data_IF_025536864765
#
_entry.id   IF_025536864765
#
_cell.length_a   1.000
_cell.length_b   1.000
_cell.length_c   1.000
_cell.angle_alpha   90.00
_cell.angle_beta   90.00
_cell.angle_gamma   90.00
#
_symmetry.space_group_name_H-M   'P 1'
#
loop_
_entity.id
_entity.type
_entity.pdbx_description
1 polymer ?
#
# COMPACT_ATOMS: atom_id res chain seq x y z
N UNK A 1 -8.52 34.24 -6.73
CA UNK A 1 -7.19 32.86 -6.63
C UNK A 1 -8.26 31.42 -6.52
N UNK A 2 -7.34 30.72 -7.41
CA UNK A 2 -8.53 29.06 -7.21
C UNK A 2 -7.88 28.76 -6.45
N UNK A 3 -8.86 27.34 -5.55
CA UNK A 3 -7.74 26.91 -4.55
C UNK A 3 -8.50 25.92 -4.94
N UNK A 4 -7.36 24.35 -5.09
CA UNK A 4 -7.75 23.38 -5.47
C UNK A 4 -8.76 22.87 -5.07
N UNK A 5 -9.67 22.03 -5.80
CA UNK A 5 -10.92 20.67 -5.75
C UNK A 5 -10.30 19.70 -4.81
N UNK A 6 -10.47 19.73 -3.22
CA UNK A 6 -10.68 19.09 -2.80
C UNK A 6 -12.09 18.07 -2.47
N UNK A 7 -12.58 16.87 -3.36
CA UNK A 7 -13.32 16.53 -3.19
C UNK A 7 -13.39 16.11 -1.33
N UNK A 8 -15.08 15.66 -1.55
CA UNK A 8 -15.29 15.41 0.31
C UNK A 8 -14.61 14.30 0.64
N UNK A 9 -13.28 14.34 1.08
CA UNK A 9 -12.12 13.72 1.92
C UNK A 9 -12.75 12.79 3.24
N UNK A 10 -13.58 13.38 3.83
CA UNK A 10 -14.15 13.07 5.06
C UNK A 10 -15.25 11.76 4.83
N UNK A 11 -15.99 12.60 3.98
CA UNK A 11 -17.25 11.15 3.55
C UNK A 11 -16.76 9.99 2.91
N UNK A 12 -15.52 10.20 1.83
CA UNK A 12 -15.03 9.06 1.28
C UNK A 12 -14.01 8.76 2.38
N UNK A 13 -13.27 9.00 3.10
CA UNK A 13 -13.15 8.08 4.24
C UNK A 13 -13.90 7.76 5.07
N UNK A 14 -14.70 8.00 5.64
CA UNK A 14 -16.11 6.84 6.02
C UNK A 14 -16.41 5.99 5.69
N UNK A 15 -17.39 6.17 4.03
CA UNK A 15 -17.41 5.40 2.72
C UNK A 15 -16.33 3.99 2.93
N UNK A 16 -15.03 4.33 2.97
CA UNK A 16 -13.89 2.95 2.61
C UNK A 16 -14.30 2.42 3.77
N UNK A 17 -13.81 3.35 5.11
CA UNK A 17 -12.95 2.45 6.10
C UNK A 17 -14.68 1.12 6.18
N UNK A 18 -16.24 1.61 6.02
CA UNK A 18 -17.13 0.90 6.27
C UNK A 18 -17.63 0.01 5.15
N UNK A 19 -16.59 -0.47 4.15
CA UNK A 19 -16.89 -1.02 3.14
C UNK A 19 -16.14 -2.65 3.45
N UNK A 20 -16.55 -3.62 2.66
CA UNK A 20 -16.12 -4.80 2.89
C UNK A 20 -15.00 -5.17 2.08
N UNK A 21 -14.88 -4.50 1.24
CA UNK A 21 -12.85 -4.68 0.91
C UNK A 21 -12.15 -3.79 1.79
N UNK A 22 -12.35 -2.85 2.34
CA UNK A 22 -11.82 -2.33 3.71
C UNK A 22 -11.68 -3.31 4.77
N UNK A 23 -12.29 -4.32 5.10
CA UNK A 23 -12.33 -4.86 6.26
C UNK A 23 -11.60 -6.62 5.32
N UNK A 24 -12.39 -7.03 4.37
CA UNK A 24 -11.21 -7.79 3.87
C UNK A 24 -9.68 -7.14 3.46
N UNK A 25 -9.74 -5.93 3.04
CA UNK A 25 -7.67 -5.61 3.89
C UNK A 25 -7.33 -5.58 4.65
N UNK A 26 -8.41 -5.40 6.05
CA UNK A 26 -8.05 -5.41 6.89
C UNK A 26 -7.29 -6.85 8.25
N UNK A 27 -8.37 -7.82 6.98
CA UNK A 27 -8.17 -9.36 7.47
C UNK A 27 -6.56 -9.92 6.60
N UNK A 28 -6.38 -9.47 5.43
CA UNK A 28 -5.36 -9.82 4.93
C UNK A 28 -4.17 -9.30 5.46
N UNK A 29 -4.17 -8.39 5.81
CA UNK A 29 -3.22 -7.58 6.85
C UNK A 29 -2.80 -8.21 7.74
N UNK A 30 -3.76 -8.59 8.52
CA UNK A 30 -3.26 -9.04 9.76
C UNK A 30 -3.05 -10.84 10.00
N UNK A 31 -3.32 -11.39 8.81
CA UNK A 31 -2.79 -12.51 8.47
C UNK A 31 -0.91 -12.96 7.99
N UNK A 32 -0.84 -11.68 7.86
CA UNK A 32 0.64 -11.35 7.31
C UNK A 32 1.73 -10.73 7.70
N UNK A 33 2.66 -10.97 7.34
CA UNK A 33 4.20 -10.87 8.50
C UNK A 33 4.92 -9.86 7.53
N UNK A 34 5.31 -10.46 6.65
CA UNK A 34 5.85 -9.56 5.39
C UNK A 34 5.23 -8.43 4.77
N UNK A 35 5.43 -7.49 4.41
CA UNK A 35 4.37 -6.57 3.40
C UNK A 35 5.15 -5.96 2.39
N UNK A 36 4.93 -5.81 1.64
CA UNK A 36 5.25 -5.09 0.45
C UNK A 36 4.57 -3.39 -0.16
N UNK A 37 5.00 -2.60 0.28
CA UNK A 37 4.05 -1.48 -0.49
C UNK A 37 4.45 -1.10 -1.50
N UNK A 38 3.57 -1.02 -2.44
CA UNK A 38 4.21 -0.44 -3.72
C UNK A 38 3.36 0.94 -4.07
N UNK A 39 3.99 1.94 -4.47
CA UNK A 39 3.11 3.41 -5.66
C UNK A 39 4.24 3.86 -6.43
N UNK A 40 4.23 4.72 -6.79
CA UNK A 40 4.93 6.17 -7.72
C UNK A 40 4.61 7.49 -7.59
N UNK A 41 5.35 8.46 -7.45
CA UNK A 41 5.33 9.13 -6.97
C UNK A 41 5.27 9.90 -5.25
N UNK A 42 3.87 10.63 -5.11
CA UNK A 42 3.36 10.55 -4.30
C UNK A 42 2.90 9.51 -3.46
N UNK A 43 2.40 8.71 -3.95
CA UNK A 43 1.91 7.27 -3.75
C UNK A 43 2.82 6.54 -3.08
N UNK A 44 4.46 6.69 -4.00
CA UNK A 44 5.51 6.19 -3.31
C UNK A 44 5.70 6.86 -2.40
N UNK A 45 5.26 7.71 -1.69
CA UNK A 45 5.70 8.52 -0.39
C UNK A 45 4.94 8.03 0.34
N UNK A 46 3.40 8.04 -0.13
CA UNK A 46 2.59 7.20 1.10
C UNK A 46 3.30 5.96 1.32
N UNK A 47 3.68 5.35 0.36
CA UNK A 47 4.11 3.88 0.39
C UNK A 47 4.82 3.28 1.33
N UNK A 48 5.90 4.37 1.25
CA UNK A 48 7.54 4.62 2.30
C UNK A 48 7.25 5.01 3.16
N UNK A 49 6.08 5.65 3.52
CA UNK A 49 6.11 6.25 4.96
C UNK A 49 4.25 5.17 5.57
N UNK A 50 3.60 4.63 4.86
CA UNK A 50 3.23 3.48 5.50
C UNK A 50 4.33 2.51 5.80
N UNK A 51 5.12 2.10 5.46
CA UNK A 51 5.80 0.65 5.56
C UNK A 51 6.73 1.28 6.65
N UNK A 52 7.17 2.58 6.87
CA UNK A 52 7.76 2.93 8.31
C UNK A 52 6.60 2.75 9.66
N UNK A 53 5.71 3.13 9.38
CA UNK A 53 4.63 3.25 10.51
C UNK A 53 4.38 1.79 10.50
N UNK A 54 4.17 0.91 9.59
CA UNK A 54 3.29 -0.66 10.38
C UNK A 54 4.14 -1.56 10.96
N UNK A 55 6.62 -1.05 10.00
CA UNK A 55 6.95 -1.86 10.69
C UNK A 55 7.03 -1.13 12.46
N UNK A 56 7.29 0.28 12.97
CA UNK A 56 8.01 0.61 13.81
C UNK A 56 6.40 0.17 15.34
N UNK A 57 5.00 -0.09 14.52
CA UNK A 57 4.21 -0.28 15.38
C UNK A 57 4.33 -1.64 15.52
N UNK A 58 4.55 -2.65 14.60
CA UNK A 58 4.69 -4.41 14.97
C UNK A 58 5.90 -4.23 15.88
N UNK A 59 6.98 -3.38 16.35
CA UNK A 59 8.12 -3.29 17.21
C UNK A 59 7.36 -3.29 18.53
N UNK A 60 6.40 -2.14 18.50
CA UNK A 60 5.87 -1.63 19.85
C UNK A 60 4.84 -2.52 20.03
N UNK A 61 3.84 -3.42 19.30
CA UNK A 61 3.12 -4.40 19.90
C UNK A 61 3.47 -5.71 19.76
N UNK A 62 4.85 -6.41 19.53
CA UNK A 62 5.18 -7.38 19.27
C UNK A 62 4.76 -8.60 18.30
N UNK A 63 3.97 -8.03 17.34
CA UNK A 63 3.36 -8.48 16.17
C UNK A 63 4.01 -9.23 15.43
N UNK A 64 5.43 -8.86 14.71
CA UNK A 64 6.36 -9.62 14.14
C UNK A 64 6.15 -8.73 12.85
N UNK A 65 5.36 -7.92 11.95
CA UNK A 65 5.33 -7.86 10.99
C UNK A 65 6.46 -7.07 10.53
N UNK A 66 7.50 -7.04 9.27
CA UNK A 66 7.81 -6.22 8.77
C UNK A 66 7.50 -5.97 7.53
N UNK A 67 6.87 -4.23 7.15
CA UNK A 67 6.58 -3.62 5.83
C UNK A 67 8.38 -3.40 5.20
N UNK A 68 7.95 -2.96 3.93
CA UNK A 68 9.26 -2.77 3.13
C UNK A 68 8.29 -1.48 1.84
N UNK A 69 8.95 -0.23 1.94
CA UNK A 69 8.90 -0.10 0.13
C UNK A 69 10.23 0.25 -1.06
N UNK A 70 10.22 0.30 -1.91
CA UNK A 70 11.16 0.32 -2.88
C UNK A 70 12.05 2.22 -3.19
N UNK A 71 11.47 2.65 -1.87
CA UNK A 71 11.80 4.23 -2.07
C UNK A 71 13.29 4.50 -2.43
N UNK A 72 14.09 3.26 -2.58
CA UNK A 72 15.74 4.09 -2.67
C UNK A 72 15.48 4.41 -4.35
N UNK A 73 15.99 5.25 -4.66
CA UNK A 73 16.10 5.99 -5.96
C UNK A 73 17.43 5.10 -6.64
N UNK A 74 18.59 4.75 -6.14
CA UNK A 74 19.21 3.81 -6.65
C UNK A 74 18.88 2.17 -7.06
N UNK A 75 17.79 1.75 -5.78
CA UNK A 75 17.39 0.60 -6.42
C UNK A 75 16.02 0.44 -7.69
N UNK A 76 15.28 1.72 -7.59
CA UNK A 76 14.32 2.14 -8.81
C UNK A 76 15.66 1.69 -10.09
N UNK A 77 16.04 3.02 -10.38
CA UNK A 77 16.15 3.28 -11.16
C UNK A 77 17.55 2.22 -11.74
N UNK A 78 18.23 1.28 -11.15
CA UNK A 78 19.03 0.29 -11.52
C UNK A 78 18.33 -0.73 -12.15
N UNK A 79 16.85 -1.15 -11.09
CA UNK A 79 16.43 -2.20 -11.66
C UNK A 79 15.68 -1.78 -13.08
N UNK A 80 14.84 -0.39 -12.95
CA UNK A 80 14.60 0.08 -14.66
C UNK A 80 15.62 -0.14 -15.32
N UNK A 81 16.86 0.09 -15.45
CA UNK A 81 17.98 0.05 -16.43
C UNK A 81 18.41 -1.81 -16.73
N UNK A 82 18.32 -2.28 -15.80
CA UNK A 82 18.61 -3.93 -15.72
C UNK A 82 17.22 -4.59 -16.53
N UNK A 83 16.03 -3.85 -16.52
CA UNK A 83 15.04 -4.66 -16.94
C UNK A 83 14.27 -4.08 -17.82
N UNK A 84 12.67 -3.08 -17.09
CA UNK A 84 12.08 -2.28 -17.94
C UNK A 84 11.33 -1.76 -17.04
N UNK A 85 10.64 -0.46 -17.43
CA UNK A 85 9.94 -0.08 -16.43
C UNK A 85 8.17 -0.93 -16.31
N UNK A 86 8.25 -1.50 -16.92
CA UNK A 86 6.97 -2.64 -16.68
C UNK A 86 7.61 -3.47 -15.49
N UNK A 87 8.60 -4.26 -15.53
CA UNK A 87 9.04 -5.30 -14.67
C UNK A 87 9.58 -4.86 -13.62
N UNK A 88 10.13 -3.43 -13.09
CA UNK A 88 10.85 -2.89 -12.17
C UNK A 88 10.36 -3.48 -11.24
N UNK A 89 9.30 -3.35 -10.53
CA UNK A 89 8.73 -4.08 -9.00
C UNK A 89 8.57 -5.51 -9.05
N UNK A 90 8.38 -6.16 -10.18
CA UNK A 90 8.32 -8.06 -9.81
C UNK A 90 10.12 -8.42 -9.79
N UNK A 91 10.75 -7.68 -10.37
CA UNK A 91 12.11 -8.27 -10.16
C UNK A 91 12.69 -7.46 -8.57
N UNK A 92 12.00 -6.52 -8.04
CA UNK A 92 12.54 -6.10 -6.51
C UNK A 92 11.27 -6.95 -5.78
N UNK A 93 10.10 -7.42 -6.44
CA UNK A 93 9.42 -8.39 -5.39
C UNK A 93 10.01 -9.55 -5.32
N UNK A 94 11.07 -10.19 -6.24
CA UNK A 94 12.00 -11.72 -6.56
C UNK A 94 13.38 -11.08 -5.89
N UNK A 95 14.09 -10.36 -5.72
CA UNK A 95 14.83 -10.36 -5.16
C UNK A 95 14.55 -10.37 -3.58
N UNK A 96 13.76 -9.15 -3.09
CA UNK A 96 12.68 -9.82 -1.75
C UNK A 96 12.44 -11.24 -1.40
N UNK A 97 11.79 -12.10 -1.73
CA UNK A 97 11.39 -13.09 -1.71
C UNK A 97 11.98 -14.28 -2.21
N UNK A 98 13.34 -14.11 -2.94
CA UNK A 98 13.63 -15.25 -2.98
C UNK A 98 14.10 -16.59 -2.49
N UNK A 99 14.80 -15.45 -0.98
CA UNK A 99 14.77 -16.82 0.35
C UNK A 99 13.81 -17.11 1.13
N UNK A 100 12.76 -16.97 1.05
CA UNK A 100 11.40 -17.21 1.38
C UNK A 100 10.60 -18.07 1.61
N UNK A 101 10.34 -19.11 2.17
CA UNK A 101 9.43 -20.32 2.32
C UNK A 101 8.10 -20.14 1.62
N UNK A 102 7.61 -21.10 1.12
CA UNK A 102 6.41 -21.20 0.61
C UNK A 102 5.18 -20.80 2.13
N UNK A 103 5.61 -20.95 3.11
CA UNK A 103 4.66 -20.54 4.04
C UNK A 103 4.67 -18.77 3.84
N UNK A 104 6.30 -18.64 4.46
CA UNK A 104 6.14 -17.12 4.63
C UNK A 104 5.36 -16.59 3.02
N UNK A 105 5.76 -17.10 1.98
CA UNK A 105 5.18 -16.49 0.75
C UNK A 105 3.84 -16.26 1.03
N UNK A 106 2.90 -17.01 1.40
CA UNK A 106 1.28 -17.15 1.46
C UNK A 106 1.09 -16.25 2.96
N UNK A 107 2.40 -15.92 3.51
CA UNK A 107 2.08 -15.02 4.67
C UNK A 107 2.43 -13.96 5.01
N UNK A 108 2.77 -13.51 3.13
CA UNK A 108 3.27 -12.09 2.63
C UNK A 108 2.05 -11.25 1.92
N UNK A 109 1.92 -10.27 1.76
CA UNK A 109 1.02 -8.78 1.22
C UNK A 109 1.95 -7.92 0.29
N UNK A 110 1.22 -8.50 -0.85
CA UNK A 110 2.13 -6.55 -2.13
C UNK A 110 0.28 -6.08 -1.86
N UNK A 111 1.02 -4.77 -1.43
CA UNK A 111 -0.30 -3.82 -0.84
C UNK A 111 0.11 -2.65 -2.13
N UNK A 112 -0.62 -2.20 -3.28
CA UNK A 112 -0.39 -1.38 -4.05
C UNK A 112 -1.10 -0.29 -3.91
N UNK A 113 -0.51 1.15 -3.75
CA UNK A 113 -1.45 2.53 -4.01
C UNK A 113 -0.91 3.30 -5.27
N UNK A 114 -2.38 3.17 -6.20
CA UNK A 114 -2.36 3.48 -7.49
C UNK A 114 -3.54 4.32 -7.54
N UNK A 115 -3.67 5.84 -7.58
CA UNK A 115 -4.66 6.81 -8.11
C UNK A 115 -5.43 6.41 -9.42
N UNK A 116 -4.41 5.95 -10.09
CA UNK A 116 -5.22 5.72 -11.59
C UNK A 116 -5.86 4.62 -11.81
N UNK A 117 -5.35 3.79 -10.95
CA UNK A 117 -5.20 1.99 -11.30
C UNK A 117 -4.78 1.42 -12.64
N UNK A 118 -4.51 1.75 -13.23
CA UNK A 118 -3.44 1.70 -14.69
C UNK A 118 -2.01 1.61 -14.76
N UNK A 119 -1.37 1.67 -13.66
CA UNK A 119 0.05 1.71 -13.80
C UNK A 119 0.41 -0.06 -14.01
N UNK A 120 0.77 -0.26 -15.53
CA UNK A 120 1.54 -1.62 -15.99
C UNK A 120 1.97 -2.30 -15.14
N UNK A 121 3.13 -1.66 -14.61
CA UNK A 121 4.47 -2.32 -13.66
C UNK A 121 3.50 -2.92 -12.31
N UNK A 122 2.70 -2.26 -11.55
CA UNK A 122 2.34 -2.37 -9.91
C UNK A 122 0.78 -3.26 -10.91
N UNK A 123 0.29 -3.03 -12.09
CA UNK A 123 -0.92 -4.25 -12.13
C UNK A 123 -0.08 -5.87 -12.03
N UNK A 124 1.53 -5.84 -12.73
CA UNK A 124 2.04 -6.91 -13.28
C UNK A 124 2.40 -7.28 -12.10
N UNK A 125 3.29 -6.17 -11.16
CA UNK A 125 3.75 -6.96 -9.28
C UNK A 125 2.21 -7.68 -8.63
N UNK A 126 1.09 -7.01 -8.57
CA UNK A 126 -0.26 -7.81 -8.05
C UNK A 126 -0.59 -9.31 -8.87
N UNK A 127 -0.63 -9.15 -10.35
CA UNK A 127 -0.32 -10.35 -10.63
C UNK A 127 0.35 -11.72 -10.82
N UNK A 128 1.88 -11.13 -10.68
CA UNK A 128 2.79 -11.99 -10.05
C UNK A 128 3.01 -12.53 -8.51
N UNK A 129 2.58 -11.49 -7.59
CA UNK A 129 2.18 -11.63 -6.55
C UNK A 129 0.94 -12.96 -6.29
N UNK A 130 -0.16 -12.66 -6.59
CA UNK A 130 -1.08 -13.50 -6.46
C UNK A 130 -1.14 -14.61 -7.53
N UNK A 131 -0.30 -14.85 -8.30
CA UNK A 131 0.64 -16.32 -8.90
C UNK A 131 1.14 -16.84 -7.92
N UNK A 132 1.81 -15.84 -7.04
CA UNK A 132 2.70 -16.96 -6.42
C UNK A 132 2.39 -17.26 -4.61
N UNK A 133 0.93 -16.76 -4.68
CA UNK A 133 -0.26 -17.25 -3.79
C UNK A 133 0.54 -16.45 -2.39
N UNK A 134 0.74 -15.14 -2.69
CA UNK A 134 0.95 -14.00 -1.49
C UNK A 134 -0.59 -13.38 -1.61
N UNK A 135 -0.94 -12.40 -0.66
CA UNK A 135 -2.36 -11.51 -0.47
C UNK A 135 -1.83 -10.54 -1.44
N UNK A 136 -3.00 -10.09 -2.12
CA UNK A 136 -2.77 -8.92 -2.39
C UNK A 136 -3.84 -8.34 -2.71
N UNK A 137 -3.81 -6.48 -2.48
CA UNK A 137 -4.94 -5.81 -1.78
C UNK A 137 -3.92 -4.24 -3.28
N UNK A 138 -5.10 -3.61 -3.52
CA UNK A 138 -4.62 -2.67 -4.15
C UNK A 138 -5.44 -1.36 -3.69
N UNK A 139 -5.30 0.13 -3.56
CA UNK A 139 -5.94 0.81 -2.98
C UNK A 139 -5.73 1.76 -4.21
N UNK A 140 -7.09 2.22 -5.20
CA UNK A 140 -6.79 2.56 -6.14
C UNK A 140 -8.11 3.68 -6.65
N UNK A 141 -7.62 4.77 -7.07
CA UNK A 141 -8.91 5.91 -7.59
C UNK A 141 -9.67 5.43 -7.90
N UNK A 142 -9.98 4.39 -9.22
CA UNK A 142 -10.36 3.83 -9.97
C UNK A 142 -10.57 2.05 -10.11
N UNK A 143 -11.70 1.29 -10.00
CA UNK A 143 -11.64 -0.21 -10.76
C UNK A 143 -10.21 -0.14 -11.75
N UNK A 144 -9.31 -1.57 -11.44
CA UNK A 144 -8.35 -1.83 -12.46
C UNK A 144 -9.20 -2.49 -13.55
N UNK A 145 -8.24 -2.13 -14.52
CA UNK A 145 -8.92 -2.26 -16.09
C UNK A 145 -8.62 -4.25 -16.49
N UNK A 146 -8.36 -4.84 -15.29
CA UNK A 146 -8.02 -6.31 -15.76
C UNK A 146 -8.35 -7.03 -14.26
N UNK A 147 -9.07 -7.94 -13.96
CA UNK A 147 -8.92 -9.08 -12.93
C UNK A 147 -7.53 -9.76 -12.70
N UNK A 148 -7.90 -9.76 -11.77
CA UNK A 148 -6.53 -10.86 -10.78
C UNK A 148 -7.14 -11.16 -9.63
N UNK A 149 -6.72 -12.74 -9.80
CA UNK A 149 -7.14 -13.63 -8.80
C UNK A 149 -6.73 -13.16 -6.99
N UNK A 150 -7.48 -13.71 -6.19
CA UNK A 150 -7.72 -13.02 -5.15
C UNK A 150 -6.71 -11.84 -4.53
N UNK A 151 -7.75 -10.73 -5.36
CA UNK A 151 -7.04 -9.46 -5.14
C UNK A 151 -8.19 -8.35 -4.62
N UNK A 152 -7.70 -7.95 -3.52
CA UNK A 152 -9.18 -7.27 -2.90
C UNK A 152 -8.81 -5.42 -3.59
N UNK A 153 -9.71 -5.07 -3.93
CA UNK A 153 -9.69 -3.76 -4.54
C UNK A 153 -10.68 -2.90 -3.65
N UNK A 154 -9.88 -2.26 -3.08
CA UNK A 154 -10.42 -0.82 -2.13
C UNK A 154 -10.64 0.60 -3.19
N UNK A 155 -11.47 0.38 -3.92
CA UNK A 155 -11.69 1.65 -4.17
C UNK A 155 -12.28 3.12 -4.00
N UNK A 156 -11.55 4.38 -4.47
CA UNK A 156 -11.63 5.71 -3.39
C UNK A 156 -12.41 6.18 -3.76
N UNK A 157 -13.15 6.27 -5.67
CA UNK A 157 -13.81 6.85 -6.23
C UNK A 157 -13.30 8.35 -6.60
N UNK A 158 -12.54 8.64 -6.79
CA UNK A 158 -11.43 10.06 -6.77
C UNK A 158 -11.30 9.93 -7.69
N UNK A 159 -11.39 11.95 -8.50
CA UNK A 159 -11.12 12.36 -9.25
C UNK A 159 -9.46 12.83 -10.06
N UNK A 160 -9.29 13.33 -8.54
CA UNK A 160 -7.91 13.92 -8.51
C UNK A 160 -6.85 13.13 -7.68
N UNK A 161 -5.43 13.23 -8.63
CA UNK A 161 -3.95 12.69 -8.13
C UNK A 161 -4.38 12.72 -6.25
N UNK A 162 -4.36 14.38 -6.04
CA UNK A 162 -4.10 14.76 -4.68
C UNK A 162 -4.88 14.49 -3.73
N UNK A 163 -5.88 14.24 -4.05
CA UNK A 163 -7.35 13.62 -3.20
C UNK A 163 -6.98 11.91 -2.69
N UNK A 164 -6.30 11.40 -4.20
CA UNK A 164 -6.12 9.92 -4.04
C UNK A 164 -5.32 9.48 -2.92
N UNK A 165 -4.00 10.60 -3.17
CA UNK A 165 -2.66 10.71 -2.17
C UNK A 165 -3.70 10.78 -0.94
N UNK A 166 -4.10 11.67 -0.35
CA UNK A 166 -3.90 12.28 0.63
C UNK A 166 -5.03 10.97 1.47
N UNK A 167 -5.71 10.88 0.68
CA UNK A 167 -6.83 9.96 1.32
C UNK A 167 -5.78 8.55 1.25
N UNK A 168 -5.46 8.14 0.35
CA UNK A 168 -4.37 7.10 0.54
C UNK A 168 -3.95 6.97 2.06
N UNK A 169 -3.17 7.91 2.41
CA UNK A 169 -2.23 8.46 4.03
C UNK A 169 -3.40 8.02 5.21
N UNK A 170 -4.80 9.03 5.05
CA UNK A 170 -5.60 8.98 6.12
C UNK A 170 -5.80 7.41 6.53
N UNK A 171 -5.87 6.66 5.86
CA UNK A 171 -6.12 5.27 5.34
C UNK A 171 -5.61 4.22 6.08
N UNK A 172 -4.07 4.81 6.09
CA UNK A 172 -2.77 4.11 6.26
C UNK A 172 -3.23 4.38 7.73
N UNK A 173 -2.96 5.68 8.29
CA UNK A 173 -3.18 6.12 9.94
C UNK A 173 -4.56 5.16 10.29
N UNK A 174 -5.75 5.01 9.48
CA UNK A 174 -6.63 4.11 10.04
C UNK A 174 -6.33 2.80 10.15
N UNK A 175 -5.54 2.32 9.50
CA UNK A 175 -5.30 0.48 8.93
C UNK A 175 -4.21 0.24 10.14
N UNK A 176 -3.40 1.52 10.77
CA UNK A 176 -2.05 1.19 11.75
C UNK A 176 -3.25 1.51 13.56
N UNK A 177 -4.17 2.46 13.82
CA UNK A 177 -4.70 2.82 14.52
C UNK A 177 -5.83 0.99 15.02
N UNK A 178 -6.15 0.67 13.84
CA UNK A 178 -7.08 -0.72 13.82
C UNK A 178 -6.28 -1.86 14.56
N UNK A 179 -4.75 -1.58 13.94
CA UNK A 179 -4.10 -2.59 14.39
C UNK A 179 -3.56 -2.35 15.57
N UNK A 180 -3.99 -1.23 16.53
CA UNK A 180 -3.53 -0.71 18.43
C UNK A 180 -2.55 0.30 18.67
N UNK A 181 -2.19 0.88 16.96
CA UNK A 181 -1.39 2.01 17.62
C UNK A 181 -2.33 3.21 17.65
N UNK A 182 -1.87 4.11 18.64
CA UNK A 182 -2.36 5.75 18.97
C UNK A 182 -1.60 6.22 18.42
N UNK A 183 -2.23 7.48 16.98
CA UNK A 183 -1.22 8.30 17.05
C UNK A 183 -0.83 9.40 18.28
N UNK A 184 0.34 9.60 18.85
CA UNK A 184 0.85 10.79 19.75
C UNK A 184 0.04 11.63 19.79
N UNK A 185 -0.37 12.16 20.69
CA UNK A 185 -0.48 13.47 20.37
C UNK A 185 0.56 14.92 20.19
N UNK A 186 0.18 15.45 19.58
CA UNK A 186 1.53 16.51 19.69
C UNK A 186 1.83 17.52 21.02
N UNK A 187 3.08 17.17 21.75
CA UNK A 187 3.52 17.79 23.08
C UNK A 187 2.49 19.73 22.89
N UNK A 188 1.55 19.56 23.90
CA UNK A 188 1.24 21.31 24.36
C UNK A 188 2.96 21.40 24.45
N UNK A 189 3.17 23.08 23.08
CA UNK A 189 3.97 23.65 24.25
C UNK A 189 3.60 24.43 24.84
N UNK A 190 3.65 24.04 26.15
CA UNK A 190 3.61 25.15 27.03
C UNK A 190 4.94 26.07 27.35
N UNK A 191 4.58 27.41 27.46
CA UNK A 191 5.22 28.77 27.04
C UNK A 191 6.34 28.79 28.66
#
# INVERSE_FOLDING_TARGET
MDTIDIENIGEKFFQVISSAEWKEFQEKYNKCNDIYVIGHGGNLAVADHTAIDLTRLSMKSGTGKNAVSPSSAVVVTSLINDSSFEDWIVQWLEARTRTRTPEQIKNSLVYAISSSGTSIDSIKALQWASKKGMQTVVLTGQPLPVEIDNLTQVVLETKYYHTGEVLALLLQYQLTHGSGATCPAIPSMEP
#
